data_IF_977630573606
#
_entry.id   IF_977630573606
#
_cell.length_a   1.000
_cell.length_b   1.000
_cell.length_c   1.000
_cell.angle_alpha   90.00
_cell.angle_beta   90.00
_cell.angle_gamma   90.00
#
_symmetry.space_group_name_H-M   'P 1'
#
loop_
_entity.id
_entity.type
_entity.pdbx_description
1 polymer ?
#
# COMPACT_ATOMS: atom_id res chain seq x y z
N UNK A 1 16.19 33.04 20.68
CA UNK A 1 15.83 31.00 21.10
C UNK A 1 14.87 31.59 19.82
N UNK A 2 14.47 31.56 18.84
CA UNK A 2 13.39 31.50 17.92
C UNK A 2 13.58 29.85 17.37
N UNK A 3 12.63 28.94 18.17
CA UNK A 3 12.39 27.83 17.14
C UNK A 3 11.85 28.25 15.99
N UNK A 4 12.76 27.97 14.96
CA UNK A 4 12.38 27.20 13.60
C UNK A 4 11.24 26.36 13.58
N UNK A 5 10.19 26.46 13.81
CA UNK A 5 8.86 25.48 13.44
C UNK A 5 9.18 24.99 11.92
N UNK A 6 9.77 24.08 11.67
CA UNK A 6 9.91 23.12 10.48
C UNK A 6 8.91 22.88 9.99
N UNK A 7 8.49 23.18 8.96
CA UNK A 7 7.47 23.18 8.20
C UNK A 7 7.23 21.98 8.53
N UNK A 8 6.07 21.33 8.99
CA UNK A 8 5.17 20.02 9.31
C UNK A 8 4.90 19.59 8.02
N UNK A 9 5.55 18.99 6.94
CA UNK A 9 4.87 18.95 5.47
C UNK A 9 4.56 17.58 5.68
N UNK A 10 3.46 16.81 5.53
CA UNK A 10 2.90 15.81 5.58
C UNK A 10 2.62 15.33 4.20
N UNK A 11 2.82 13.81 3.80
CA UNK A 11 2.37 13.85 2.34
C UNK A 11 1.92 11.88 1.89
N UNK A 12 0.99 11.87 1.08
CA UNK A 12 0.99 10.79 0.62
C UNK A 12 1.84 10.01 -0.22
N UNK A 13 2.29 9.56 0.08
CA UNK A 13 3.65 8.31 -1.13
C UNK A 13 2.77 6.91 -1.80
N UNK A 14 3.20 7.11 -2.57
CA UNK A 14 2.50 6.15 -3.51
C UNK A 14 4.11 5.81 -4.57
N UNK A 15 4.26 4.08 -4.77
CA UNK A 15 5.45 3.64 -5.41
C UNK A 15 5.40 3.05 -7.21
N UNK A 16 6.74 3.62 -8.32
CA UNK A 16 6.02 3.59 -9.24
C UNK A 16 7.84 2.94 -9.59
N UNK A 17 7.38 1.51 -10.63
CA UNK A 17 9.05 1.26 -11.61
C UNK A 17 8.53 0.35 -13.10
N UNK A 18 9.21 0.58 -13.40
CA UNK A 18 9.41 0.02 -15.02
C UNK A 18 8.11 1.12 -16.16
N UNK A 19 8.29 -0.06 -17.02
CA UNK A 19 7.00 1.23 -18.25
C UNK A 19 5.80 0.35 -18.09
N UNK A 20 5.34 -0.32 -16.98
CA UNK A 20 3.93 -1.05 -17.15
C UNK A 20 3.13 -0.11 -16.69
N UNK A 21 1.85 -0.49 -16.91
CA UNK A 21 0.38 0.00 -16.69
C UNK A 21 -0.56 0.94 -15.54
N UNK A 22 0.68 0.51 -14.44
CA UNK A 22 0.28 0.82 -12.99
C UNK A 22 0.56 2.63 -12.93
N UNK A 23 1.13 2.90 -13.90
CA UNK A 23 0.68 4.73 -14.28
C UNK A 23 -0.48 5.04 -14.17
N UNK A 24 -1.25 3.99 -14.49
CA UNK A 24 -2.80 4.70 -14.64
C UNK A 24 -3.50 4.30 -13.39
N UNK A 25 -3.25 3.60 -12.34
CA UNK A 25 -3.40 3.21 -11.07
C UNK A 25 -2.51 4.69 -10.03
N UNK A 26 -1.99 5.18 -10.62
CA UNK A 26 -1.03 6.50 -10.14
C UNK A 26 -2.23 7.71 -10.29
N UNK A 27 -2.91 7.69 -11.48
CA UNK A 27 -3.32 8.74 -11.77
C UNK A 27 -4.58 8.89 -11.50
N UNK A 28 -4.93 7.59 -11.20
CA UNK A 28 -6.55 6.97 -10.62
C UNK A 28 -6.43 7.67 -9.51
N UNK A 29 -5.41 7.63 -8.34
CA UNK A 29 -4.83 7.53 -7.00
C UNK A 29 -5.15 9.12 -6.72
N UNK A 30 -4.26 9.77 -7.27
CA UNK A 30 -4.31 10.97 -7.88
C UNK A 30 -5.39 11.60 -7.73
N UNK A 31 -6.34 11.42 -8.61
CA UNK A 31 -7.66 11.87 -8.20
C UNK A 31 -8.86 11.34 -7.53
N UNK A 32 -8.71 10.31 -7.34
CA UNK A 32 -9.34 10.08 -5.75
C UNK A 32 -9.14 11.18 -4.49
N UNK A 33 -7.79 11.19 -4.25
CA UNK A 33 -7.43 11.82 -3.52
C UNK A 33 -7.60 13.35 -3.52
N UNK A 34 -7.94 13.99 -5.05
CA UNK A 34 -8.73 15.25 -5.25
C UNK A 34 -9.73 15.27 -5.02
N UNK A 35 -10.70 14.29 -5.26
CA UNK A 35 -11.98 14.10 -5.20
C UNK A 35 -12.60 14.06 -4.06
N UNK A 36 -11.54 13.60 -2.76
CA UNK A 36 -11.81 13.51 -1.41
C UNK A 36 -11.36 14.99 -0.67
N UNK A 37 -10.86 15.39 -1.47
CA UNK A 37 -10.02 16.88 -0.98
C UNK A 37 -9.25 16.79 -0.08
N UNK A 38 -8.68 15.90 0.00
CA UNK A 38 -6.79 15.94 0.64
C UNK A 38 -6.48 17.06 0.98
N UNK A 39 -5.62 17.71 1.29
CA UNK A 39 -4.88 18.65 1.84
C UNK A 39 -3.56 18.26 1.46
N UNK A 40 -3.25 17.57 1.04
CA UNK A 40 -2.04 16.97 1.08
C UNK A 40 -1.46 16.15 -0.33
N UNK A 41 -0.12 16.36 -0.67
CA UNK A 41 0.29 16.58 -1.98
C UNK A 41 0.55 14.65 -2.42
N UNK A 42 0.27 14.53 -2.88
CA UNK A 42 0.70 12.95 -3.59
C UNK A 42 2.29 13.17 -4.24
N UNK A 43 2.87 11.86 -3.68
CA UNK A 43 4.43 12.10 -3.58
C UNK A 43 4.75 10.30 -4.53
N UNK A 44 4.78 10.31 -5.94
CA UNK A 44 5.75 9.52 -6.26
C UNK A 44 6.91 8.68 -6.48
N UNK A 45 7.54 7.93 -5.24
CA UNK A 45 8.59 7.48 -5.31
C UNK A 45 8.76 6.44 -6.24
N UNK A 46 9.73 7.01 -7.90
CA UNK A 46 9.96 6.13 -8.38
C UNK A 46 11.18 5.28 -8.81
N UNK A 47 11.64 4.29 -9.87
CA UNK A 47 12.52 4.32 -10.32
C UNK A 47 13.29 4.58 -11.74
N UNK A 48 14.52 4.46 -11.88
CA UNK A 48 14.94 4.91 -13.43
C UNK A 48 14.22 4.97 -14.31
N UNK A 49 13.81 3.26 -14.24
CA UNK A 49 13.33 2.67 -15.47
C UNK A 49 11.98 3.23 -15.49
N UNK A 50 11.60 4.09 -14.96
CA UNK A 50 9.47 4.72 -15.05
C UNK A 50 10.31 5.87 -16.38
N UNK A 51 9.41 5.05 -18.08
CA UNK A 51 10.00 6.28 -19.12
C UNK A 51 9.51 7.47 -18.64
N UNK A 52 9.73 8.30 -19.27
CA UNK A 52 9.72 9.87 -19.53
C UNK A 52 8.42 10.60 -19.88
N UNK A 53 7.44 9.68 -20.93
CA UNK A 53 6.08 9.53 -20.95
C UNK A 53 5.02 9.55 -20.34
N UNK A 54 5.53 8.41 -19.06
CA UNK A 54 5.09 8.41 -17.53
C UNK A 54 5.15 9.52 -16.52
N UNK A 55 6.20 9.83 -16.32
CA UNK A 55 6.60 10.86 -15.74
C UNK A 55 5.68 12.30 -16.10
N UNK A 56 5.77 12.44 -17.96
CA UNK A 56 5.27 13.34 -18.09
C UNK A 56 3.38 13.66 -17.79
N UNK A 57 2.71 12.49 -17.62
CA UNK A 57 1.47 12.22 -17.32
C UNK A 57 1.80 12.26 -16.16
N UNK A 58 2.27 12.07 -14.79
CA UNK A 58 1.96 12.27 -13.45
C UNK A 58 2.46 13.43 -13.27
N UNK A 59 3.26 14.57 -14.08
CA UNK A 59 3.35 15.46 -13.56
C UNK A 59 2.65 16.45 -14.06
N UNK A 60 1.91 16.09 -14.92
CA UNK A 60 0.52 16.92 -15.60
C UNK A 60 -0.57 16.62 -14.52
N UNK A 61 -0.56 15.35 -13.99
CA UNK A 61 -1.69 15.12 -12.78
C UNK A 61 -1.61 15.99 -11.42
N UNK A 62 -0.53 16.36 -11.38
CA UNK A 62 0.15 16.98 -10.12
C UNK A 62 0.40 16.43 -9.45
N UNK A 63 1.36 15.31 -9.54
CA UNK A 63 2.39 14.37 -8.55
C UNK A 63 3.56 15.34 -8.10
N UNK A 64 4.10 14.97 -6.90
CA UNK A 64 5.24 15.09 -6.92
C UNK A 64 6.46 14.05 -7.67
N UNK A 65 7.13 13.97 -8.22
CA UNK A 65 7.86 13.28 -8.96
C UNK A 65 9.43 13.02 -7.95
N UNK A 66 9.67 11.83 -7.50
CA UNK A 66 10.80 11.34 -6.66
C UNK A 66 11.33 10.42 -7.17
N UNK A 67 12.90 10.44 -7.69
CA UNK A 67 13.69 9.23 -8.01
C UNK A 67 14.15 8.96 -6.92
N UNK A 68 14.37 7.27 -6.96
CA UNK A 68 15.16 6.47 -5.97
C UNK A 68 16.10 5.86 -6.29
N UNK A 69 17.33 5.37 -5.36
CA UNK A 69 18.52 4.64 -5.92
C UNK A 69 17.22 3.46 -5.98
N UNK A 70 17.46 2.00 -6.85
CA UNK A 70 16.96 0.65 -6.43
C UNK A 70 17.72 -0.14 -5.52
N UNK A 71 16.88 -1.15 -4.27
CA UNK A 71 17.48 -1.68 -3.17
C UNK A 71 17.60 -3.34 -4.01
N UNK A 72 18.56 -3.86 -4.44
CA UNK A 72 19.14 -4.81 -4.88
C UNK A 72 19.29 -6.28 -3.59
N UNK A 73 18.48 -7.32 -3.80
CA UNK A 73 18.53 -8.34 -3.13
C UNK A 73 20.01 -9.07 -2.29
N UNK A 74 20.27 -9.69 -1.65
CA UNK A 74 21.72 -10.25 -1.91
C UNK A 74 21.90 -11.68 -2.75
N UNK A 75 23.08 -11.68 -3.64
CA UNK A 75 23.08 -12.24 -4.46
C UNK A 75 22.76 -13.56 -5.04
N UNK A 76 21.85 -14.22 -4.69
CA UNK A 76 21.41 -15.72 -4.84
C UNK A 76 20.24 -15.99 -5.34
N UNK A 77 19.83 -15.00 -6.65
CA UNK A 77 18.06 -15.59 -6.77
C UNK A 77 18.10 -15.57 -8.30
N UNK A 78 17.22 -16.15 -8.74
CA UNK A 78 17.13 -16.17 -10.32
C UNK A 78 16.22 -15.00 -10.77
N UNK A 79 16.67 -14.39 -11.95
CA UNK A 79 16.35 -13.14 -12.44
C UNK A 79 15.07 -12.68 -12.37
N UNK A 80 14.00 -13.80 -12.76
CA UNK A 80 12.82 -12.93 -12.46
C UNK A 80 12.24 -12.60 -11.09
N UNK A 81 13.07 -13.48 -9.89
CA UNK A 81 12.64 -13.21 -8.63
C UNK A 81 13.26 -11.79 -8.51
N UNK A 82 14.42 -11.79 -8.92
CA UNK A 82 15.65 -10.75 -8.75
C UNK A 82 14.78 -9.38 -9.14
N UNK A 83 13.71 -9.46 -9.78
CA UNK A 83 13.34 -7.78 -10.25
C UNK A 83 11.99 -7.64 -9.55
N UNK A 84 11.51 -9.08 -9.56
CA UNK A 84 10.23 -8.58 -7.93
C UNK A 84 10.77 -8.08 -6.83
N UNK A 85 11.64 -8.74 -6.48
CA UNK A 85 12.69 -8.27 -4.82
C UNK A 85 12.93 -6.49 -5.12
N UNK A 86 13.29 -6.31 -6.36
CA UNK A 86 14.04 -5.11 -6.66
C UNK A 86 13.11 -3.90 -6.23
N UNK A 87 11.86 -4.61 -7.02
CA UNK A 87 10.68 -3.53 -6.82
C UNK A 87 10.11 -3.75 -5.44
N UNK A 88 9.96 -4.30 -5.01
CA UNK A 88 9.69 -4.16 -3.12
C UNK A 88 10.65 -4.17 -2.26
N UNK A 89 11.68 -4.22 -2.46
CA UNK A 89 12.51 -3.69 -1.58
C UNK A 89 13.01 -1.94 -2.16
N UNK A 90 12.95 -2.02 -3.46
CA UNK A 90 12.96 -0.36 -3.19
C UNK A 90 12.07 0.37 -2.88
N UNK A 91 10.80 0.14 -2.10
CA UNK A 91 9.72 0.98 -1.47
C UNK A 91 10.26 1.55 0.23
N UNK A 92 11.40 0.56 0.61
CA UNK A 92 12.09 1.16 2.00
C UNK A 92 12.93 2.32 1.75
N UNK A 93 13.40 2.67 0.33
CA UNK A 93 13.87 4.28 0.38
C UNK A 93 12.71 5.46 0.61
N UNK A 94 11.75 4.96 1.25
CA UNK A 94 10.52 6.22 1.75
C UNK A 94 10.79 6.53 3.05
N UNK A 95 11.80 5.79 3.74
CA UNK A 95 11.76 6.31 5.46
C UNK A 95 13.26 7.51 4.84
N UNK A 96 13.45 7.64 3.96
CA UNK A 96 14.63 8.67 3.79
C UNK A 96 13.88 9.91 3.05
N UNK A 97 12.33 10.14 3.33
CA UNK A 97 12.12 11.42 2.72
C UNK A 97 12.01 12.30 3.82
N UNK A 98 12.91 12.72 4.65
CA UNK A 98 13.23 13.26 5.67
C UNK A 98 12.42 14.81 5.67
N UNK A 99 12.30 15.25 4.28
CA UNK A 99 10.97 16.55 4.04
C UNK A 99 9.67 16.24 4.66
N UNK A 100 9.38 15.08 4.88
CA UNK A 100 8.06 14.90 5.49
C UNK A 100 8.22 14.64 7.45
N UNK A 101 7.39 14.69 7.63
CA UNK A 101 7.53 14.41 9.27
C UNK A 101 6.54 13.28 9.69
N UNK A 102 5.78 13.02 8.42
CA UNK A 102 4.76 11.59 8.51
C UNK A 102 4.43 11.49 7.29
N UNK A 103 3.87 10.24 6.74
CA UNK A 103 3.68 9.99 5.72
C UNK A 103 2.72 8.63 5.52
N UNK A 104 1.53 8.75 4.76
CA UNK A 104 0.36 7.94 4.39
C UNK A 104 0.79 7.35 2.89
N UNK A 105 1.98 5.88 3.10
CA UNK A 105 1.66 4.80 1.94
C UNK A 105 1.12 4.55 1.28
N UNK A 106 0.48 4.74 0.32
CA UNK A 106 -0.39 3.96 -0.80
C UNK A 106 0.01 2.99 -2.21
N UNK A 107 0.02 2.10 -1.92
CA UNK A 107 0.36 1.29 -3.42
C UNK A 107 -0.31 2.01 -4.53
N UNK A 108 0.17 1.42 -5.31
CA UNK A 108 -0.34 2.29 -6.97
C UNK A 108 -1.45 1.89 -7.18
N UNK A 109 -2.45 0.24 -6.45
CA UNK A 109 -3.45 -0.09 -6.85
C UNK A 109 -4.51 -0.07 -5.45
N UNK A 110 -4.21 1.27 -5.18
CA UNK A 110 -5.23 1.75 -4.24
C UNK A 110 -6.00 2.75 -4.96
N UNK A 111 -7.38 2.70 -4.07
CA UNK A 111 -8.16 4.10 -4.44
C UNK A 111 -8.84 4.71 -3.30
N UNK A 112 -8.76 5.95 -2.82
CA UNK A 112 -9.26 6.61 -1.84
C UNK A 112 -10.84 7.18 -2.54
N UNK A 113 -11.84 6.54 -1.29
CA UNK A 113 -12.97 7.23 -1.27
C UNK A 113 -13.58 8.14 -0.80
N UNK A 114 -12.94 8.26 0.10
CA UNK A 114 -13.06 9.20 1.13
C UNK A 114 -11.85 9.98 1.83
N UNK A 115 -12.12 10.85 2.46
CA UNK A 115 -10.98 11.69 2.87
C UNK A 115 -10.58 10.83 4.14
N UNK A 116 -9.44 10.95 3.88
CA UNK A 116 -8.36 9.99 5.11
C UNK A 116 -7.15 11.10 6.05
N UNK A 117 -7.40 12.11 5.50
CA UNK A 117 -6.36 13.23 6.01
C UNK A 117 -6.26 13.01 7.56
N UNK A 118 -7.51 12.21 8.59
CA UNK A 118 -6.86 12.12 10.49
C UNK A 118 -5.78 11.39 10.44
N UNK A 119 -5.56 10.37 9.24
CA UNK A 119 -4.68 9.32 9.55
C UNK A 119 -2.82 10.02 10.01
N UNK A 120 -2.60 11.45 9.24
CA UNK A 120 -1.45 11.91 9.60
C UNK A 120 -1.85 12.04 11.42
N UNK A 121 -2.64 12.60 12.08
CA UNK A 121 -2.73 12.87 13.59
C UNK A 121 -2.84 11.54 14.27
N UNK A 122 -2.60 9.79 13.87
CA UNK A 122 -2.52 8.62 14.14
C UNK A 122 -0.79 8.90 15.13
N UNK A 123 -0.95 8.71 16.56
CA UNK A 123 0.46 8.90 17.64
C UNK A 123 1.88 8.19 17.01
N UNK A 124 3.03 9.20 17.32
CA UNK A 124 3.77 8.99 16.49
C UNK A 124 4.53 7.48 17.23
N UNK A 125 5.53 7.07 16.63
CA UNK A 125 6.45 5.81 16.93
C UNK A 125 6.12 4.77 16.72
N UNK A 126 5.05 4.56 15.76
CA UNK A 126 4.11 3.07 15.28
C UNK A 126 3.63 3.23 13.98
N UNK A 127 4.49 2.41 13.43
CA UNK A 127 3.75 1.84 12.37
C UNK A 127 2.41 1.37 12.34
N UNK A 128 1.41 1.98 11.82
CA UNK A 128 -0.15 2.26 11.62
C UNK A 128 -0.41 1.60 10.10
N UNK A 129 -1.06 0.41 10.32
CA UNK A 129 -1.84 -0.44 9.16
C UNK A 129 -2.75 -1.33 9.90
N UNK A 130 -3.36 -1.44 8.46
CA UNK A 130 -4.65 -2.49 8.55
C UNK A 130 -4.22 -4.36 8.26
N UNK A 131 -4.52 -4.93 9.58
CA UNK A 131 -4.59 -6.38 9.33
C UNK A 131 -4.60 -6.73 7.75
N UNK A 132 -3.97 -8.25 7.62
CA UNK A 132 -4.41 -8.84 6.62
C UNK A 132 -5.03 -9.81 6.60
N UNK A 133 -5.30 -10.79 5.72
CA UNK A 133 -6.06 -11.74 5.75
C UNK A 133 -5.57 -12.79 5.14
N UNK A 134 -5.74 -13.98 6.08
CA UNK A 134 -4.80 -15.26 5.95
C UNK A 134 -5.95 -16.35 5.11
N UNK A 135 -6.79 -16.20 4.50
CA UNK A 135 -7.75 -17.07 3.54
C UNK A 135 -7.46 -17.24 2.30
N UNK A 136 -6.47 -16.57 1.94
CA UNK A 136 -6.63 -16.29 0.55
C UNK A 136 -5.24 -17.36 0.01
N UNK A 137 -5.01 -18.01 -1.44
CA UNK A 137 -4.42 -19.07 -1.25
C UNK A 137 -3.15 -18.90 -1.22
N UNK A 138 -2.55 -17.70 -1.88
CA UNK A 138 -1.55 -17.15 -1.45
C UNK A 138 -0.69 -17.82 -0.10
N UNK A 139 -1.44 -17.53 0.84
CA UNK A 139 -0.88 -18.09 2.40
C UNK A 139 -0.91 -19.49 2.30
N UNK A 140 -1.37 -20.10 1.28
CA UNK A 140 -1.38 -21.84 1.57
C UNK A 140 -0.35 -22.29 1.65
N UNK A 141 0.91 -21.60 1.89
CA UNK A 141 2.20 -22.98 2.66
C UNK A 141 2.20 -21.96 3.79
N UNK A 142 0.93 -21.24 4.46
CA UNK A 142 1.58 -21.23 5.98
C UNK A 142 0.43 -22.57 7.07
N UNK A 143 1.26 -22.22 8.68
CA UNK A 143 0.02 -22.98 9.10
C UNK A 143 -1.28 -22.10 9.48
N UNK A 144 -1.45 -20.92 9.72
CA UNK A 144 -2.66 -20.32 9.06
C UNK A 144 -3.35 -20.62 8.88
N UNK A 145 -3.16 -20.72 7.22
CA UNK A 145 -4.29 -21.06 6.55
C UNK A 145 -4.42 -22.44 6.11
N UNK A 146 -3.13 -23.49 6.61
CA UNK A 146 -3.72 -24.52 6.50
C UNK A 146 -4.70 -25.04 7.76
N UNK A 147 -4.50 -24.39 8.67
CA UNK A 147 -5.58 -24.63 10.34
C UNK A 147 -6.96 -24.09 9.80
N UNK A 148 -6.91 -22.59 8.54
CA UNK A 148 -8.06 -21.76 8.93
C UNK A 148 -8.49 -20.71 9.56
N UNK A 149 -7.40 -20.69 10.20
CA UNK A 149 -7.15 -19.38 11.17
C UNK A 149 -7.01 -18.12 10.49
N UNK A 150 -7.80 -17.48 10.86
CA UNK A 150 -7.83 -16.14 10.18
C UNK A 150 -8.16 -14.96 11.53
N UNK A 151 -6.65 -14.14 11.27
CA UNK A 151 -6.87 -12.74 12.35
C UNK A 151 -8.03 -11.79 12.12
N UNK A 152 -8.45 -11.62 11.31
CA UNK A 152 -10.12 -10.82 10.50
C UNK A 152 -11.00 -11.52 11.58
N UNK A 153 -11.08 -12.81 11.76
CA UNK A 153 -12.13 -13.15 12.43
C UNK A 153 -11.81 -14.55 13.55
N UNK A 154 -10.93 -14.10 14.54
CA UNK A 154 -10.15 -14.91 15.15
C UNK A 154 -10.52 -16.03 16.33
N UNK A 155 -12.30 -15.85 16.04
CA UNK A 155 -13.27 -16.73 16.86
C UNK A 155 -13.48 -17.67 15.95
N UNK A 156 -13.65 -17.62 14.84
CA UNK A 156 -14.02 -18.56 14.21
C UNK A 156 -13.55 -19.69 14.07
N UNK A 157 -11.87 -19.95 13.91
CA UNK A 157 -11.00 -20.92 14.14
C UNK A 157 -10.13 -20.64 15.24
N UNK A 158 -10.08 -20.73 16.40
CA UNK A 158 -9.46 -21.07 17.54
C UNK A 158 -7.64 -21.34 17.60
N UNK A 159 -6.93 -20.22 17.72
CA UNK A 159 -5.54 -21.08 17.33
C UNK A 159 -4.97 -22.29 18.12
N UNK A 160 -4.58 -23.88 17.59
CA UNK A 160 -4.36 -24.89 18.58
C UNK A 160 -3.74 -25.02 19.60
N UNK A 161 -4.02 -25.27 20.55
CA UNK A 161 -2.65 -25.38 22.20
C UNK A 161 -1.64 -26.03 21.74
N UNK A 162 -1.84 -26.85 21.09
CA UNK A 162 -0.47 -27.46 20.76
C UNK A 162 0.72 -27.07 20.25
N UNK A 163 -0.09 -25.94 19.24
CA UNK A 163 0.99 -25.45 18.34
C UNK A 163 1.75 -24.12 19.42
N UNK A 164 2.68 -23.67 19.19
CA UNK A 164 3.22 -22.55 19.47
C UNK A 164 2.39 -21.21 19.69
N UNK A 165 2.24 -20.00 20.47
CA UNK A 165 1.67 -18.71 20.12
C UNK A 165 0.97 -18.67 19.23
N UNK A 166 0.08 -18.11 18.59
CA UNK A 166 -0.16 -17.41 17.74
C UNK A 166 0.75 -16.37 17.20
N UNK A 167 0.59 -16.18 15.73
CA UNK A 167 1.67 -15.52 15.45
C UNK A 167 0.97 -13.67 15.83
N UNK A 168 1.76 -12.68 15.70
CA UNK A 168 2.01 -11.79 15.89
C UNK A 168 0.93 -10.98 15.02
N UNK A 169 0.32 -9.65 15.14
CA UNK A 169 -0.72 -8.90 14.21
C UNK A 169 -0.03 -9.25 13.12
N UNK A 170 -0.13 -9.26 11.75
CA UNK A 170 0.54 -9.11 10.20
C UNK A 170 -0.57 -8.35 9.47
N UNK A 171 0.00 -7.17 9.07
CA UNK A 171 -0.24 -6.17 8.26
C UNK A 171 -0.32 -6.21 7.09
N UNK A 172 -1.41 -5.77 6.00
CA UNK A 172 -0.70 -6.20 4.47
C UNK A 172 0.20 -4.47 4.41
N UNK A 173 1.08 -4.84 3.46
CA UNK A 173 1.88 -3.69 3.54
C UNK A 173 1.63 -2.44 2.42
N UNK A 174 0.79 -2.67 1.67
CA UNK A 174 -0.05 -1.55 0.41
C UNK A 174 -0.43 -0.33 1.15
N UNK A 175 -1.01 -0.44 2.27
CA UNK A 175 -0.98 0.83 3.31
C UNK A 175 -0.39 0.99 4.31
N UNK A 176 0.18 1.97 4.39
CA UNK A 176 1.15 2.26 6.07
C UNK A 176 0.77 3.95 6.54
N UNK A 177 0.81 3.99 7.61
CA UNK A 177 1.55 5.06 7.84
C UNK A 177 2.57 5.17 9.27
N UNK A 178 3.78 6.39 9.15
CA UNK A 178 4.88 6.23 9.52
C UNK A 178 5.36 7.50 9.43
N UNK A 179 6.69 7.70 10.32
CA UNK A 179 7.65 9.01 9.92
C UNK A 179 9.16 8.51 9.16
N UNK A 180 9.21 8.83 8.30
CA UNK A 180 10.67 9.25 7.67
C UNK A 180 11.93 9.38 8.91
N UNK A 181 12.40 8.70 8.79
CA UNK A 181 13.53 8.61 9.82
C UNK A 181 14.87 8.39 9.39
N UNK A 182 15.51 8.66 9.42
CA UNK A 182 17.33 8.68 9.20
C UNK A 182 17.86 7.19 9.71
N UNK A 183 17.81 7.07 10.93
CA UNK A 183 18.34 5.76 11.51
C UNK A 183 17.43 4.75 11.38
N UNK A 184 16.03 4.90 11.42
CA UNK A 184 15.33 3.64 10.78
C UNK A 184 15.50 2.93 9.29
N UNK A 185 15.72 4.30 8.15
CA UNK A 185 15.91 3.85 7.21
C UNK A 185 17.07 3.48 6.83
N UNK A 186 18.74 3.70 7.91
CA UNK A 186 19.52 3.06 7.57
C UNK A 186 19.38 1.41 8.12
N UNK A 187 18.65 1.14 9.69
CA UNK A 187 18.62 0.25 10.41
C UNK A 187 17.46 -1.01 9.28
N UNK A 188 16.90 -0.43 8.81
CA UNK A 188 16.20 -1.25 7.81
C UNK A 188 16.68 -2.05 6.49
N UNK A 189 17.89 -1.34 6.11
CA UNK A 189 18.58 -1.26 5.04
C UNK A 189 20.06 -2.72 4.90
N UNK A 190 20.59 -2.24 6.66
CA UNK A 190 21.03 -3.19 7.15
C UNK A 190 20.53 -4.53 7.39
N UNK A 191 19.06 -4.40 8.17
CA UNK A 191 18.77 -5.78 8.34
C UNK A 191 17.84 -6.68 7.50
N UNK A 192 18.05 -5.86 6.06
CA UNK A 192 17.23 -6.78 4.75
C UNK A 192 18.61 -7.36 4.16
N UNK A 193 19.97 -6.96 4.82
CA UNK A 193 21.40 -7.34 4.16
C UNK A 193 21.40 -8.85 4.28
N UNK A 194 21.07 -9.37 5.49
CA UNK A 194 20.51 -10.64 6.20
C UNK A 194 19.82 -11.34 6.33
N UNK A 195 18.16 -10.65 5.87
CA UNK A 195 17.36 -10.86 5.69
C UNK A 195 17.13 -11.73 4.53
N UNK A 196 16.40 -13.17 4.68
CA UNK A 196 16.23 -14.39 3.95
C UNK A 196 15.24 -14.15 2.90
N UNK A 197 15.36 -13.99 1.66
CA UNK A 197 13.93 -13.88 0.34
C UNK A 197 12.49 -14.31 1.03
N UNK A 198 11.42 -13.83 0.92
CA UNK A 198 10.20 -14.42 1.61
C UNK A 198 9.00 -14.52 0.48
N UNK A 199 8.10 -14.87 1.02
CA UNK A 199 7.14 -14.61 -0.10
C UNK A 199 6.61 -13.70 -0.56
N UNK A 200 6.42 -12.99 0.43
CA UNK A 200 5.69 -11.46 -0.04
C UNK A 200 6.71 -9.99 0.50
N UNK A 201 7.97 -10.38 0.46
CA UNK A 201 9.20 -9.39 0.06
C UNK A 201 8.86 -8.78 1.02
N UNK A 202 8.89 -7.34 0.98
CA UNK A 202 8.81 -6.69 1.77
C UNK A 202 7.63 -6.50 2.52
N UNK A 203 6.93 -6.68 2.20
CA UNK A 203 5.62 -7.09 3.09
C UNK A 203 5.91 -7.65 4.83
N UNK A 204 6.84 -9.15 4.39
CA UNK A 204 6.94 -10.07 5.25
C UNK A 204 8.10 -8.98 6.16
N UNK A 205 9.00 -8.81 5.56
CA UNK A 205 10.26 -7.77 5.72
C UNK A 205 9.74 -6.63 7.21
N UNK A 206 8.83 -6.37 6.54
CA UNK A 206 8.54 -4.68 7.25
C UNK A 206 7.82 -5.51 8.44
N UNK A 207 7.06 -6.15 8.38
CA UNK A 207 6.03 -7.01 9.59
C UNK A 207 6.87 -7.69 10.34
N UNK A 208 8.12 -8.30 10.71
CA UNK A 208 9.28 -8.84 11.19
C UNK A 208 9.94 -7.64 11.85
N UNK A 209 10.39 -6.53 11.03
CA UNK A 209 11.37 -5.18 11.70
C UNK A 209 10.16 -4.60 12.57
N UNK A 210 8.59 -4.31 11.92
CA UNK A 210 7.81 -3.10 13.07
C UNK A 210 6.91 -4.35 14.01
N UNK A 211 7.48 -5.19 14.49
CA UNK A 211 6.51 -6.20 15.30
C UNK A 211 5.92 -5.68 16.25
N UNK A 212 7.46 -5.00 17.19
CA UNK A 212 7.16 -4.57 18.40
C UNK A 212 5.79 -3.01 18.64
N UNK A 213 6.34 -2.73 17.36
CA UNK A 213 5.85 -1.49 17.10
C UNK A 213 4.88 -0.79 16.06
N UNK A 214 4.05 -1.97 15.92
CA UNK A 214 2.61 -1.90 14.82
C UNK A 214 1.53 -1.38 15.84
N UNK A 215 0.53 -0.91 15.30
CA UNK A 215 -0.44 -0.23 15.72
C UNK A 215 -1.58 -0.66 14.73
N UNK A 216 -2.54 -1.65 14.57
CA UNK A 216 -3.88 -1.98 13.53
C UNK A 216 -4.25 -0.59 13.86
N UNK A 217 -4.61 -0.36 12.45
CA UNK A 217 -6.01 0.89 12.50
C UNK A 217 -7.03 0.06 11.79
N UNK A 218 -8.45 0.96 11.52
CA UNK A 218 -9.73 -0.16 10.92
C UNK A 218 -9.52 -0.53 9.33
N UNK A 219 -10.38 -1.45 9.25
CA UNK A 219 -9.97 -2.62 7.79
C UNK A 219 -10.38 -0.99 6.54
N UNK A 220 -11.60 -0.06 7.20
CA UNK A 220 -12.04 0.93 6.42
C UNK A 220 -11.02 1.73 5.60
N UNK A 221 -9.79 1.33 6.01
CA UNK A 221 -8.47 2.71 5.65
C UNK A 221 -7.67 1.56 4.81
N UNK A 222 -7.70 0.54 4.31
CA UNK A 222 -7.54 -0.77 3.18
C UNK A 222 -7.92 -1.84 3.40
N UNK A 223 -9.40 -1.70 2.74
CA UNK A 223 -10.03 -3.00 2.26
C UNK A 223 -9.20 -3.82 1.29
N UNK A 224 -8.42 -4.70 1.82
CA UNK A 224 -8.29 -5.52 0.58
C UNK A 224 -9.46 -6.24 -0.26
N UNK A 225 -9.55 -6.37 -1.23
CA UNK A 225 -10.96 -6.95 -2.21
C UNK A 225 -11.11 -8.05 -2.01
N UNK A 226 -10.28 -9.04 -1.55
CA UNK A 226 -10.55 -10.42 -1.14
C UNK A 226 -10.98 -10.57 0.13
N UNK A 227 -11.49 -9.39 1.16
CA UNK A 227 -12.15 -9.92 2.48
C UNK A 227 -13.34 -9.61 2.07
N UNK A 228 -13.76 -9.11 1.00
CA UNK A 228 -15.51 -9.17 0.20
C UNK A 228 -16.15 -10.13 0.61
N UNK A 229 -15.19 -11.19 0.33
CA UNK A 229 -15.55 -12.88 -0.33
C UNK A 229 -15.18 -13.69 0.92
N UNK A 230 -14.24 -13.07 1.96
CA UNK A 230 -13.42 -14.02 2.52
C UNK A 230 -14.54 -14.13 4.03
N UNK A 231 -14.33 -12.45 4.27
CA UNK A 231 -15.43 -12.04 5.30
C UNK A 231 -16.40 -10.95 5.44
N UNK A 232 -17.09 -11.62 4.18
CA UNK A 232 -18.41 -10.14 4.18
C UNK A 232 -19.00 -9.86 5.47
N UNK A 233 -18.78 -10.75 6.36
CA UNK A 233 -19.89 -10.23 7.86
C UNK A 233 -18.71 -9.25 8.44
N UNK A 234 -17.77 -8.89 8.22
CA UNK A 234 -16.71 -7.26 8.05
C UNK A 234 -16.46 -5.85 7.50
N UNK A 235 -17.72 -5.99 6.25
CA UNK A 235 -17.32 -5.32 5.52
C UNK A 235 -19.26 -4.54 5.47
N UNK A 236 -19.04 -3.32 5.96
CA UNK A 236 -19.96 -2.59 5.80
C UNK A 236 -19.58 -1.35 4.11
N UNK A 237 -19.85 -1.66 2.96
CA UNK A 237 -18.86 -1.23 2.34
C UNK A 237 -19.09 0.34 2.04
N UNK A 238 -20.27 0.58 2.62
CA UNK A 238 -20.30 2.49 2.31
C UNK A 238 -19.74 3.21 3.35
N UNK A 239 -19.72 2.55 4.16
CA UNK A 239 -17.86 3.44 5.39
C UNK A 239 -16.76 3.01 5.17
N UNK A 240 -16.48 2.21 3.82
CA UNK A 240 -14.92 2.14 3.10
C UNK A 240 -14.50 2.90 2.94
N UNK A 241 -13.41 3.68 2.97
CA UNK A 241 -12.82 5.02 2.53
C UNK A 241 -11.60 4.46 1.32
N UNK A 242 -11.37 2.97 1.99
CA UNK A 242 -10.06 2.96 0.81
C UNK A 242 -10.05 1.41 0.42
N UNK A 243 -9.97 0.83 -0.64
CA UNK A 243 -9.94 -0.36 -1.46
C UNK A 243 -8.74 -0.47 -2.38
N UNK A 244 -8.43 -1.82 -1.73
CA UNK A 244 -7.18 -1.95 -2.77
C UNK A 244 -7.25 -3.07 -3.25
N UNK A 245 -6.95 -2.87 -5.05
CA UNK A 245 -7.31 -3.80 -5.99
C UNK A 245 -6.13 -4.79 -6.09
N UNK A 246 -5.76 -5.28 -4.95
CA UNK A 246 -4.76 -6.11 -5.12
C UNK A 246 -5.02 -7.82 -5.47
N UNK A 247 -6.57 -7.96 -5.18
CA UNK A 247 -6.58 -9.91 -5.89
C UNK A 247 -6.21 -9.70 -7.51
N UNK A 248 -6.13 -10.87 -7.78
CA UNK A 248 -5.90 -11.24 -8.98
C UNK A 248 -6.80 -10.99 -10.04
N UNK A 249 -7.01 -9.93 -11.26
CA UNK A 249 -7.82 -9.52 -11.73
C UNK A 249 -8.33 -8.75 -11.28
N UNK A 250 -8.31 -7.85 -10.60
CA UNK A 250 -8.83 -6.91 -9.75
C UNK A 250 -8.49 -5.32 -10.23
N UNK A 251 -7.51 -5.13 -10.34
CA UNK A 251 -6.89 -3.83 -10.62
C UNK A 251 -8.32 -3.30 -11.96
N UNK A 252 -8.27 -2.15 -11.72
CA UNK A 252 -9.47 -1.66 -12.30
C UNK A 252 -9.03 -1.56 -14.10
N UNK A 253 -8.05 -1.40 -14.35
CA UNK A 253 -7.32 -0.81 -15.83
C UNK A 253 -7.35 -2.08 -16.47
N UNK A 254 -7.34 -3.52 -15.96
CA UNK A 254 -7.30 -4.93 -16.12
C UNK A 254 -8.03 -5.51 -16.35
N UNK A 255 -9.35 -4.97 -15.78
CA UNK A 255 -10.58 -5.71 -15.26
C UNK A 255 -11.09 -6.52 -16.86
N UNK A 256 -10.99 -7.78 -16.35
CA UNK A 256 -11.92 -8.55 -17.33
C UNK A 256 -13.05 -9.16 -17.07
N UNK A 257 -13.51 -9.39 -15.85
CA UNK A 257 -14.23 -10.03 -15.15
C UNK A 257 -14.40 -11.88 -15.49
N UNK A 258 -13.10 -12.11 -15.69
CA UNK A 258 -13.24 -13.44 -15.54
C UNK A 258 -12.78 -14.31 -14.72
N UNK A 259 -11.53 -13.14 -13.96
CA UNK A 259 -10.61 -14.10 -12.80
C UNK A 259 -12.23 -14.59 -11.74
N UNK A 260 -11.05 -15.52 -10.90
CA UNK A 260 -11.88 -15.71 -9.74
C UNK A 260 -12.57 -14.47 -8.62
N UNK A 261 -13.90 -15.13 -8.66
CA UNK A 261 -14.72 -13.93 -7.79
C UNK A 261 -15.28 -12.23 -8.58
N UNK A 262 -14.29 -12.00 -9.60
CA UNK A 262 -14.19 -10.75 -10.64
C UNK A 262 -15.77 -10.69 -11.12
N UNK A 263 -16.85 -11.54 -11.22
CA UNK A 263 -18.17 -11.65 -11.77
C UNK A 263 -19.10 -10.91 -10.63
N UNK A 264 -18.66 -11.13 -9.62
CA UNK A 264 -19.31 -10.29 -8.36
C UNK A 264 -19.80 -8.90 -8.53
N UNK A 265 -21.45 -8.61 -8.17
CA UNK A 265 -21.70 -7.28 -8.61
C UNK A 265 -21.31 -5.76 -7.78
N UNK A 266 -20.65 -6.53 -6.60
CA UNK A 266 -19.75 -5.70 -5.55
C UNK A 266 -18.78 -5.43 -6.12
N UNK A 267 -17.90 -6.13 -6.94
CA UNK A 267 -16.86 -5.81 -7.29
C UNK A 267 -16.78 -5.13 -8.81
N UNK A 268 -17.75 -5.48 -9.31
CA UNK A 268 -17.96 -4.81 -10.91
C UNK A 268 -18.09 -2.93 -10.40
N UNK A 269 -19.28 -3.13 -9.40
CA UNK A 269 -19.44 -1.42 -9.11
C UNK A 269 -18.08 -0.84 -8.41
N UNK A 270 -17.70 -1.44 -7.90
CA UNK A 270 -16.10 -0.75 -7.51
C UNK A 270 -15.15 -0.43 -8.62
N UNK A 271 -14.98 -1.46 -9.57
CA UNK A 271 -14.67 -1.47 -10.67
C UNK A 271 -14.96 -0.07 -10.89
N UNK A 272 -16.13 0.30 -11.63
CA UNK A 272 -16.81 1.50 -12.40
C UNK A 272 -16.59 2.08 -11.47
N UNK A 273 -16.55 2.39 -10.42
CA UNK A 273 -16.54 3.97 -9.49
C UNK A 273 -15.33 4.20 -9.56
N UNK A 274 -13.84 3.14 -9.91
CA UNK A 274 -12.94 3.72 -9.87
C UNK A 274 -12.43 4.39 -11.32
N UNK A 275 -13.05 4.18 -12.32
CA UNK A 275 -13.89 5.08 -13.63
C UNK A 275 -13.91 5.81 -13.63
N UNK A 276 -15.12 5.71 -12.94
CA UNK A 276 -15.90 7.16 -12.51
C UNK A 276 -15.49 8.24 -12.42
N UNK A 277 -13.91 7.84 -11.44
CA UNK A 277 -13.02 8.71 -10.70
C UNK A 277 -12.22 9.06 -11.77
N UNK A 278 -11.44 7.81 -12.40
CA UNK A 278 -10.10 8.25 -13.41
C UNK A 278 -10.61 8.84 -14.64
N UNK A 279 -12.33 8.79 -15.37
CA UNK A 279 -12.39 9.53 -16.26
C UNK A 279 -13.07 10.67 -15.97
N UNK A 280 -13.03 10.87 -14.92
CA UNK A 280 -13.79 13.01 -14.56
C UNK A 280 -12.40 14.03 -14.98
N UNK A 281 -12.23 14.30 -15.97
CA UNK A 281 -11.63 15.56 -16.89
C UNK A 281 -11.90 16.94 -15.30
N UNK A 282 -13.11 16.84 -15.11
CA UNK A 282 -13.17 17.70 -13.69
C UNK A 282 -11.97 17.50 -12.39
N UNK A 283 -11.76 16.45 -12.40
CA UNK A 283 -10.65 15.95 -11.56
C UNK A 283 -8.70 15.79 -12.07
N UNK A 284 -8.84 16.35 -13.02
CA UNK A 284 -7.52 16.72 -13.43
C UNK A 284 -7.11 17.66 -13.03
N UNK A 285 -5.60 18.01 -12.63
CA UNK A 285 -5.54 18.84 -12.31
C UNK A 285 -4.91 19.89 -13.32
N UNK A 286 -5.88 21.07 -12.88
CA UNK A 286 -5.93 22.49 -12.81
C UNK A 286 -4.83 22.81 -12.73
N UNK A 287 -3.48 23.38 -13.43
CA UNK A 287 -2.70 24.69 -12.96
C UNK A 287 -3.32 25.74 -13.00
N UNK A 288 -3.74 26.12 -11.76
CA UNK A 288 -4.48 27.38 -11.42
C UNK A 288 -2.51 27.99 -11.24
N UNK A 289 -2.33 28.67 -12.98
CA UNK A 289 -1.59 29.69 -13.10
C UNK A 289 -2.15 30.89 -13.13
N UNK A 290 -2.60 31.53 -11.97
CA UNK A 290 -3.08 32.93 -11.68
C UNK A 290 -2.22 33.56 -11.18
#
# INVERSE_FOLDING_TARGET
MDSEKVHQERAYVTFLAGNGDYVKGVVGLAKGLRKVKSAYPLVVAMLPDVPEEHREILRSQGCVLREIEPVYPPNDQVSYARDYYIINYSKLRIWNFKEYNKVVFLDADIQVYDNIDELFDLPDGYLHGVIGCFCEKTWSHTPQYTIGYCQQCPEKVKWPAEMKSPPPPYYNAGMFVFEPNLSTYESLLQALKITPPSAFAEQDFLNVFFEKDFKPIPLVYNLLMSVLWRHPENVELERVKVIHYCAPGSKPWKFTGEEAYMDREDVKLLVKKWWDIYNDESLDFQNLSK
#
